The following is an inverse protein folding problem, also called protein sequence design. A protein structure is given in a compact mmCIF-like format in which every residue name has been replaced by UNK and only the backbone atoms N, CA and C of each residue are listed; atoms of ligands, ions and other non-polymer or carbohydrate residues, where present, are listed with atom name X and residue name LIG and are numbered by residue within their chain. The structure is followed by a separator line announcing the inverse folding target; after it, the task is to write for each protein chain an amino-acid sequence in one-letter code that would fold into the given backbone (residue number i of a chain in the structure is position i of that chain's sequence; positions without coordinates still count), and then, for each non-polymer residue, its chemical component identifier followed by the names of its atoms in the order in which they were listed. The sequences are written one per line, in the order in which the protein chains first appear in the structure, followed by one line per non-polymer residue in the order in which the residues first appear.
data_IF_071067796872
#
_entry.id   IF_071067796872
#
_cell.length_a   1.000
_cell.length_b   1.000
_cell.length_c   1.000
_cell.angle_alpha   90.00
_cell.angle_beta   90.00
_cell.angle_gamma   90.00
#
_symmetry.space_group_name_H-M   'P 1'
#
loop_
_entity.id
_entity.type
_entity.pdbx_description
1 polymer ?
#
# COMPACT_ATOMS: atom_id res chain seq x y z
N UNK A 1 2.71 -19.30 -3.10
CA UNK A 1 2.98 -20.76 -3.28
C UNK A 1 1.40 -21.12 -3.11
N UNK A 2 1.06 -21.63 -2.60
CA UNK A 2 -0.63 -22.84 -1.89
C UNK A 2 -1.87 -22.41 -3.48
N UNK A 3 -1.64 -21.22 -3.20
CA UNK A 3 -2.53 -20.47 -4.65
C UNK A 3 -2.31 -20.64 -5.78
N UNK A 4 -0.78 -19.96 -5.79
CA UNK A 4 -0.43 -20.06 -7.35
C UNK A 4 -0.01 -22.01 -8.01
N UNK A 5 0.28 -22.54 -6.85
CA UNK A 5 0.54 -24.13 -7.20
C UNK A 5 -0.57 -24.79 -7.18
N UNK A 6 -2.34 -24.24 -7.07
CA UNK A 6 -3.42 -25.04 -7.16
C UNK A 6 -4.04 -24.25 -8.39
N UNK A 7 -3.80 -23.59 -8.74
CA UNK A 7 -4.58 -22.76 -9.96
C UNK A 7 -3.69 -22.97 -11.47
N UNK A 8 -3.06 -24.47 -11.26
CA UNK A 8 -2.83 -24.97 -12.75
C UNK A 8 -1.97 -23.17 -13.91
N UNK A 9 -0.86 -24.42 -14.23
CA UNK A 9 0.51 -24.28 -15.32
C UNK A 9 0.27 -23.62 -16.56
N UNK A 10 -0.91 -22.25 -16.57
CA UNK A 10 -1.31 -22.30 -17.85
C UNK A 10 -0.83 -20.55 -18.48
N UNK A 11 -0.63 -20.40 -17.03
CA UNK A 11 -0.11 -18.27 -17.36
C UNK A 11 1.20 -18.07 -16.23
N UNK A 12 2.01 -18.68 -16.56
CA UNK A 12 3.19 -18.71 -16.09
C UNK A 12 4.15 -17.63 -17.28
N UNK A 13 4.19 -16.49 -17.68
CA UNK A 13 4.92 -15.18 -17.82
C UNK A 13 6.44 -15.42 -17.28
N UNK A 14 7.02 -15.98 -17.43
CA UNK A 14 8.27 -15.69 -17.93
C UNK A 14 9.76 -15.08 -16.22
N UNK A 15 8.48 -15.08 -15.43
CA UNK A 15 9.34 -14.01 -13.91
C UNK A 15 9.71 -14.82 -13.07
N UNK A 16 9.18 -16.27 -12.62
CA UNK A 16 9.71 -16.77 -11.90
C UNK A 16 10.87 -18.01 -11.38
N UNK A 17 11.78 -17.73 -12.75
CA UNK A 17 12.74 -18.45 -12.45
C UNK A 17 13.93 -17.92 -11.62
N UNK A 18 13.91 -17.02 -10.40
CA UNK A 18 14.32 -16.45 -9.42
C UNK A 18 13.79 -16.08 -8.40
N UNK A 19 12.85 -16.33 -7.40
CA UNK A 19 12.32 -16.48 -6.41
C UNK A 19 12.92 -17.42 -5.08
N UNK A 20 14.50 -16.81 -4.88
CA UNK A 20 15.00 -17.09 -3.36
C UNK A 20 13.93 -16.87 -2.45
N UNK A 21 13.66 -18.00 -1.80
CA UNK A 21 12.57 -17.71 -0.63
C UNK A 21 13.47 -16.79 0.87
N UNK A 22 14.42 -17.02 0.67
CA UNK A 22 15.43 -16.46 1.54
C UNK A 22 15.79 -15.08 1.56
N UNK A 23 15.56 -14.59 0.03
CA UNK A 23 15.85 -13.33 -0.36
C UNK A 23 14.24 -12.47 -0.46
N UNK A 24 13.14 -13.39 -0.37
CA UNK A 24 11.93 -13.26 0.02
C UNK A 24 11.66 -12.55 1.37
N UNK A 25 11.60 -13.21 2.31
CA UNK A 25 11.54 -13.18 3.57
C UNK A 25 12.27 -12.27 4.35
N UNK A 26 13.55 -11.92 3.81
CA UNK A 26 14.71 -10.72 3.99
C UNK A 26 14.03 -9.45 3.19
N UNK A 27 13.92 -9.52 1.71
CA UNK A 27 13.14 -8.44 1.87
C UNK A 27 11.82 -8.03 2.22
N UNK A 28 10.60 -8.56 2.51
CA UNK A 28 9.24 -8.80 3.22
C UNK A 28 9.81 -7.83 4.58
N UNK A 29 10.72 -8.37 5.51
CA UNK A 29 10.95 -8.08 6.76
C UNK A 29 11.90 -6.64 6.72
N UNK A 30 12.11 -6.40 6.13
CA UNK A 30 12.78 -5.06 5.68
C UNK A 30 11.88 -4.13 5.39
N UNK A 31 11.13 -4.42 4.27
CA UNK A 31 9.93 -3.67 3.98
C UNK A 31 8.61 -3.35 5.06
N UNK A 32 8.86 -4.32 6.11
CA UNK A 32 7.81 -4.44 7.36
C UNK A 32 8.59 -3.33 7.84
N UNK A 33 9.78 -2.99 8.55
CA UNK A 33 10.35 -2.05 9.39
C UNK A 33 10.15 -0.91 8.89
N UNK A 34 10.82 -0.83 7.32
CA UNK A 34 10.68 0.96 6.67
C UNK A 34 8.87 0.96 6.54
N UNK A 35 7.91 0.31 6.52
CA UNK A 35 6.58 0.67 6.43
C UNK A 35 6.45 1.63 7.80
N UNK A 36 6.62 0.54 8.87
CA UNK A 36 6.90 1.43 10.22
C UNK A 36 7.38 3.00 10.15
N UNK A 37 8.29 3.42 9.31
CA UNK A 37 9.04 4.41 9.06
C UNK A 37 8.30 5.46 8.65
N UNK A 38 7.07 5.19 8.19
CA UNK A 38 5.81 6.22 7.40
C UNK A 38 5.06 6.50 8.49
N UNK A 39 4.59 5.13 9.60
CA UNK A 39 3.47 5.88 10.92
C UNK A 39 4.49 6.96 12.09
N UNK A 40 6.31 6.60 11.65
CA UNK A 40 7.07 7.78 12.50
C UNK A 40 6.42 9.08 11.84
N UNK A 41 7.11 9.24 10.45
CA UNK A 41 7.03 10.68 9.93
C UNK A 41 5.56 11.17 10.15
N UNK A 42 4.25 10.41 10.06
CA UNK A 42 2.90 11.14 10.57
C UNK A 42 3.12 11.72 12.20
N UNK A 43 4.13 10.39 13.21
CA UNK A 43 3.58 10.84 14.46
C UNK A 43 4.48 12.39 14.67
N UNK A 44 6.14 12.41 13.89
CA UNK A 44 6.85 13.22 14.44
C UNK A 44 6.30 14.46 13.04
N UNK A 45 5.12 14.70 12.78
CA UNK A 45 4.52 16.06 12.00
C UNK A 45 3.91 16.26 13.26
N UNK A 46 3.50 16.10 14.65
CA UNK A 46 3.12 17.24 15.50
C UNK A 46 3.15 18.39 15.55
N UNK A 47 4.29 18.87 15.29
CA UNK A 47 4.62 20.65 15.12
C UNK A 47 4.36 20.83 13.84
N UNK A 48 3.60 20.38 12.77
CA UNK A 48 3.13 20.89 11.29
C UNK A 48 1.69 21.43 11.74
N UNK A 49 0.84 19.77 12.30
CA UNK A 49 -0.54 20.30 13.28
C UNK A 49 -0.82 21.11 14.07
N UNK A 50 0.14 21.39 15.06
CA UNK A 50 0.19 22.62 15.97
C UNK A 50 0.30 23.72 15.14
N UNK A 51 0.66 24.19 14.22
CA UNK A 51 0.75 24.99 13.58
C UNK A 51 -0.50 25.53 12.69
N UNK A 52 -0.71 24.48 11.84
CA UNK A 52 -1.93 24.39 11.49
C UNK A 52 -3.42 24.43 12.01
N UNK A 53 -3.45 24.27 12.67
CA UNK A 53 -4.36 24.63 14.11
C UNK A 53 -4.20 26.19 14.76
N UNK A 54 -3.26 26.47 14.88
CA UNK A 54 -2.76 27.97 14.95
C UNK A 54 -3.10 28.75 14.22
N UNK A 55 -3.01 28.78 12.50
CA UNK A 55 -3.38 28.92 11.47
C UNK A 55 -5.25 29.11 11.13
N UNK A 56 -5.71 28.08 12.33
CA UNK A 56 -7.54 28.12 11.88
C UNK A 56 -7.72 27.64 11.22
N UNK A 57 -6.98 26.23 11.03
CA UNK A 57 -7.71 25.28 10.38
C UNK A 57 -8.33 24.32 11.25
N UNK A 58 -9.75 23.59 10.37
CA UNK A 58 -10.20 22.68 11.48
C UNK A 58 -9.67 21.22 11.63
N UNK A 59 -10.18 21.09 13.05
CA UNK A 59 -9.12 19.81 13.79
C UNK A 59 -9.40 18.61 13.05
N UNK A 60 -10.69 18.28 12.06
CA UNK A 60 -10.51 17.62 11.07
C UNK A 60 -9.47 17.18 9.43
N UNK A 61 -8.42 18.42 9.63
CA UNK A 61 -7.90 18.82 8.19
C UNK A 61 -6.54 18.85 8.79
N UNK A 62 -6.23 18.94 10.03
CA UNK A 62 -4.90 19.44 10.51
C UNK A 62 -3.65 18.12 10.25
N UNK A 63 -4.09 16.94 9.74
CA UNK A 63 -3.31 15.79 9.56
C UNK A 63 -2.60 15.81 7.56
N UNK A 64 -3.35 16.70 6.99
CA UNK A 64 -2.92 16.65 5.41
C UNK A 64 -1.77 17.55 5.23
N UNK A 65 -1.47 18.98 6.05
CA UNK A 65 -0.50 19.09 6.05
C UNK A 65 1.27 18.41 5.94
N UNK A 66 0.64 17.69 6.89
CA UNK A 66 1.90 16.63 7.64
C UNK A 66 1.94 15.62 6.62
N UNK A 67 1.01 15.20 5.60
CA UNK A 67 0.78 14.16 4.55
C UNK A 67 1.79 14.46 3.26
N UNK A 68 1.69 15.85 3.30
CA UNK A 68 2.05 16.66 1.96
C UNK A 68 3.49 16.73 2.03
N UNK A 69 4.14 16.65 3.68
CA UNK A 69 6.00 16.70 4.12
C UNK A 69 5.84 15.06 3.76
N UNK A 70 5.50 14.52 4.32
CA UNK A 70 5.97 12.82 4.39
C UNK A 70 5.72 11.84 2.92
N UNK A 71 5.01 12.66 2.36
CA UNK A 71 4.51 11.58 0.83
C UNK A 71 5.54 12.88 -0.04
N UNK A 72 6.01 13.99 0.25
CA UNK A 72 7.36 13.82 -0.40
C UNK A 72 8.80 13.96 -0.54
N UNK A 73 8.76 13.44 0.95
CA UNK A 73 9.50 12.47 1.24
C UNK A 73 10.01 11.18 0.40
N UNK A 74 9.14 10.15 0.23
CA UNK A 74 8.25 9.25 -0.54
C UNK A 74 9.03 9.49 -2.03
N UNK A 75 8.33 10.29 -2.54
CA UNK A 75 7.89 10.65 -4.07
C UNK A 75 9.49 10.92 -4.49
N UNK A 76 10.49 12.12 -3.81
CA UNK A 76 12.19 12.20 -3.68
C UNK A 76 12.64 11.16 -4.23
N UNK A 77 11.92 10.27 -3.19
CA UNK A 77 13.47 8.90 -3.24
C UNK A 77 12.99 8.19 -4.64
N UNK A 78 11.73 8.17 -4.50
CA UNK A 78 10.92 6.86 -5.25
C UNK A 78 11.54 7.60 -7.12
N UNK A 79 11.40 9.20 -6.87
CA UNK A 79 11.53 9.99 -8.57
C UNK A 79 13.20 9.77 -8.80
N UNK A 80 13.89 10.01 -7.96
CA UNK A 80 14.94 9.63 -8.49
C UNK A 80 15.88 8.80 -8.39
N UNK A 81 14.83 7.46 -8.25
CA UNK A 81 15.42 5.86 -8.51
C UNK A 81 14.85 5.49 -9.88
N UNK A 82 13.56 6.04 -9.76
CA UNK A 82 13.09 6.10 -11.48
C UNK A 82 13.55 6.96 -12.70
N UNK A 83 13.89 8.39 -12.41
CA UNK A 83 14.62 8.78 -12.94
C UNK A 83 15.79 8.03 -13.72
N UNK A 84 16.56 7.43 -12.51
CA UNK A 84 17.70 7.11 -12.69
C UNK A 84 17.74 5.77 -13.89
N UNK A 85 16.56 4.94 -13.58
CA UNK A 85 15.95 3.43 -14.20
C UNK A 85 15.91 3.69 -15.44
N UNK A 86 15.02 4.80 -15.55
CA UNK A 86 14.78 5.47 -16.56
C UNK A 86 15.84 5.83 -17.83
N UNK A 87 16.88 6.33 -17.51
CA UNK A 87 17.89 6.92 -17.87
C UNK A 87 18.98 5.22 -18.15
N UNK A 88 18.98 4.80 -17.48
CA UNK A 88 19.69 3.88 -17.61
C UNK A 88 19.28 2.51 -18.82
N UNK A 89 18.57 2.47 -18.32
CA UNK A 89 16.80 1.52 -19.85
C UNK A 89 16.69 2.02 -20.85
N UNK A 90 17.09 3.53 -20.95
CA UNK A 90 17.00 4.02 -22.12
C UNK A 90 15.00 4.31 -22.52
N UNK A 91 14.32 4.22 -21.86
CA UNK A 91 12.98 4.19 -21.59
C UNK A 91 12.35 5.52 -21.93
N UNK A 92 12.83 6.65 -21.87
CA UNK A 92 12.72 8.26 -21.98
C UNK A 92 11.12 8.05 -23.21
N UNK A 93 11.85 7.77 -24.57
CA UNK A 93 10.83 7.97 -25.64
C UNK A 93 9.91 7.58 -25.22
N UNK A 94 9.71 6.16 -24.17
CA UNK A 94 8.30 5.77 -24.08
C UNK A 94 7.37 6.77 -23.26
N UNK A 95 7.39 7.48 -22.76
CA UNK A 95 6.70 8.99 -22.43
C UNK A 95 5.88 9.45 -23.43
N UNK A 96 6.99 9.39 -24.74
CA UNK A 96 5.98 10.17 -25.60
C UNK A 96 5.86 9.40 -27.17
N UNK A 97 5.58 7.99 -26.91
CA UNK A 97 5.15 7.27 -27.71
C UNK A 97 5.99 6.39 -28.42
N UNK A 98 6.88 6.99 -28.13
CA UNK A 98 8.52 5.50 -29.03
C UNK A 98 7.93 4.19 -28.59
N UNK A 99 8.13 3.15 -29.44
CA UNK A 99 8.21 2.05 -28.90
C UNK A 99 9.87 1.83 -27.67
N UNK A 100 9.43 0.96 -26.58
CA UNK A 100 9.99 0.64 -25.87
C UNK A 100 11.24 -0.96 -26.49
N UNK A 101 12.48 -0.49 -25.67
CA UNK A 101 12.86 -1.84 -25.94
C UNK A 101 12.61 -3.25 -25.77
N UNK A 102 11.25 -3.16 -25.07
CA UNK A 102 10.70 -4.56 -25.04
C UNK A 102 9.35 -3.96 -25.67
N UNK A 103 8.75 -4.71 -26.80
CA UNK A 103 7.57 -4.05 -27.74
C UNK A 103 6.29 -5.00 -26.85
N UNK A 104 5.42 -3.78 -26.76
CA UNK A 104 3.90 -4.49 -26.02
C UNK A 104 3.35 -5.36 -26.76
N UNK A 105 3.05 -6.41 -26.50
CA UNK A 105 2.28 -7.70 -26.90
C UNK A 105 1.32 -7.54 -28.39
N UNK A 106 1.15 -6.55 -28.72
CA UNK A 106 0.09 -6.43 -29.70
C UNK A 106 0.85 -5.55 -30.82
N UNK A 107 2.13 -4.82 -30.78
CA UNK A 107 2.87 -3.79 -31.49
C UNK A 107 2.41 -2.87 -31.65
N UNK A 108 0.92 -2.27 -31.10
CA UNK A 108 0.66 -0.89 -31.47
C UNK A 108 0.90 0.09 -30.50
N UNK A 109 1.37 1.39 -31.25
CA UNK A 109 1.36 2.59 -29.64
C UNK A 109 1.39 2.57 -28.71
N UNK A 110 1.47 2.71 -27.89
CA UNK A 110 0.79 2.46 -26.07
C UNK A 110 0.26 3.77 -26.17
N UNK A 111 -1.49 3.69 -25.39
CA UNK A 111 -2.27 4.46 -25.69
C UNK A 111 -2.10 5.33 -23.70
N UNK A 112 -1.15 6.40 -24.39
CA UNK A 112 -0.76 7.27 -23.66
C UNK A 112 -1.58 7.71 -22.16
N UNK A 113 -2.63 8.47 -22.95
CA UNK A 113 -4.01 9.09 -22.24
C UNK A 113 -4.79 8.15 -21.16
N UNK A 114 -4.95 7.33 -21.57
CA UNK A 114 -6.03 6.12 -20.84
C UNK A 114 -4.87 5.97 -19.92
N UNK A 115 -3.46 4.83 -20.17
CA UNK A 115 -2.58 4.81 -19.25
C UNK A 115 -2.13 5.75 -18.35
N UNK A 116 -1.83 7.36 -18.51
CA UNK A 116 -1.75 8.73 -17.58
C UNK A 116 -2.89 8.90 -16.84
N UNK A 117 -4.31 8.49 -17.24
CA UNK A 117 -5.61 8.45 -16.61
C UNK A 117 -5.47 7.67 -15.74
N UNK A 118 -5.33 5.82 -15.86
CA UNK A 118 -5.54 4.94 -14.94
C UNK A 118 -4.42 5.41 -13.95
N UNK A 119 -3.07 5.48 -14.12
CA UNK A 119 -2.25 5.94 -13.41
C UNK A 119 -2.45 7.05 -12.10
N UNK A 120 -3.28 8.26 -12.62
CA UNK A 120 -3.80 8.97 -11.51
C UNK A 120 -4.42 8.30 -11.04
N UNK A 121 -5.64 7.77 -11.41
CA UNK A 121 -6.68 7.24 -10.68
C UNK A 121 -6.39 6.35 -9.72
N UNK A 122 -5.38 5.20 -10.22
CA UNK A 122 -4.61 4.53 -9.08
C UNK A 122 -4.26 5.24 -7.71
N UNK A 123 -3.04 5.92 -8.48
CA UNK A 123 -2.54 7.05 -7.49
C UNK A 123 -3.27 8.31 -6.66
N UNK A 124 -4.45 8.39 -7.31
CA UNK A 124 -5.84 9.13 -6.50
C UNK A 124 -6.26 7.95 -5.15
N UNK A 125 -6.54 7.04 -5.88
CA UNK A 125 -7.43 5.80 -5.15
C UNK A 125 -5.98 5.82 -3.23
N UNK A 126 -4.81 5.58 -3.79
CA UNK A 126 -4.13 5.02 -2.88
C UNK A 126 -3.82 6.64 -1.56
N UNK A 127 -4.30 7.69 -2.73
CA UNK A 127 -3.87 9.23 -2.00
C UNK A 127 -4.92 9.13 -0.82
N UNK A 128 -6.37 8.78 -1.50
CA UNK A 128 -7.65 9.06 -0.95
C UNK A 128 -7.55 7.96 0.56
N UNK A 129 -6.68 6.60 0.53
CA UNK A 129 -6.45 5.42 2.17
C UNK A 129 -6.04 6.61 2.99
N UNK A 130 -5.01 7.36 2.60
CA UNK A 130 -4.20 8.32 3.75
C UNK A 130 -5.05 9.31 3.98
N UNK A 131 -5.54 10.11 3.13
CA UNK A 131 -6.22 11.34 3.62
C UNK A 131 -7.45 10.67 4.53
N UNK A 132 -8.27 9.78 3.97
CA UNK A 132 -9.59 9.42 4.95
C UNK A 132 -8.69 8.76 6.49
N UNK A 133 -7.70 8.13 6.17
CA UNK A 133 -6.85 7.80 7.43
C UNK A 133 -6.56 8.82 8.74
N UNK A 134 -5.91 9.74 7.82
CA UNK A 134 -5.81 11.05 8.58
C UNK A 134 -7.01 12.04 9.51
N UNK A 135 -7.88 11.93 8.68
CA UNK A 135 -9.15 12.54 8.90
C UNK A 135 -9.71 11.75 10.12
N UNK A 136 -9.95 10.36 10.20
CA UNK A 136 -10.22 9.21 10.93
C UNK A 136 -9.56 9.43 12.42
N UNK A 137 -8.33 9.56 12.12
CA UNK A 137 -7.23 9.44 13.28
C UNK A 137 -7.30 11.03 14.24
N UNK A 138 -7.71 12.16 13.47
CA UNK A 138 -8.42 13.44 13.82
C UNK A 138 -9.09 13.62 15.36
N UNK A 139 -10.23 11.98 15.13
CA UNK A 139 -11.09 11.81 15.46
C UNK A 139 -10.83 10.97 16.48
N UNK A 140 -9.76 10.61 16.80
CA UNK A 140 -9.65 8.93 17.96
C UNK A 140 -9.42 9.86 19.00
N UNK A 141 -8.83 11.01 19.02
CA UNK A 141 -8.13 11.72 20.63
C UNK A 141 -7.11 10.44 21.45
N UNK A 142 -7.11 10.22 22.60
CA UNK A 142 -6.13 9.30 23.06
C UNK A 142 -5.63 8.19 22.41
N UNK A 143 -6.85 7.71 21.65
CA UNK A 143 -6.73 6.46 21.11
C UNK A 143 -5.49 6.29 19.87
N UNK A 144 -5.65 7.43 19.82
CA UNK A 144 -4.32 7.96 18.22
C UNK A 144 -3.67 6.94 17.78
N UNK A 145 -3.04 6.39 19.03
CA UNK A 145 -1.71 5.80 18.90
C UNK A 145 -2.21 4.30 18.49
N UNK A 146 -3.12 3.91 18.22
CA UNK A 146 -3.78 2.82 17.72
C UNK A 146 -4.37 2.39 16.71
N UNK A 147 -4.31 4.34 15.97
CA UNK A 147 -4.87 4.52 15.04
C UNK A 147 -4.09 3.44 13.73
N UNK A 148 -2.87 3.78 13.45
CA UNK A 148 -1.79 2.96 12.53
C UNK A 148 -2.21 1.55 12.54
N UNK A 149 -2.35 0.72 13.48
CA UNK A 149 -2.50 -0.52 13.77
C UNK A 149 -4.30 -0.91 12.98
N UNK A 150 -4.91 -0.35 13.62
CA UNK A 150 -6.17 -0.06 13.05
C UNK A 150 -6.51 -0.65 11.68
N UNK A 151 -5.32 0.92 11.09
CA UNK A 151 -5.50 1.11 9.39
C UNK A 151 -5.25 -0.09 8.84
N UNK A 152 -3.71 -0.68 9.18
CA UNK A 152 -3.31 -1.69 8.64
C UNK A 152 -4.25 -2.92 8.62
N UNK A 153 -4.39 -3.45 9.57
CA UNK A 153 -5.51 -4.36 9.95
C UNK A 153 -6.74 -4.07 8.97
N UNK A 154 -7.57 -3.10 8.91
CA UNK A 154 -8.54 -3.19 8.34
C UNK A 154 -8.24 -2.80 6.63
N UNK A 155 -7.05 -2.36 6.14
CA UNK A 155 -6.53 -2.91 4.72
C UNK A 155 -7.08 -4.15 4.45
N UNK A 156 -6.10 -5.04 5.51
CA UNK A 156 -5.73 -6.45 4.70
C UNK A 156 -7.49 -7.45 4.99
N UNK A 157 -8.16 -6.30 6.37
CA UNK A 157 -9.16 -7.27 6.25
C UNK A 157 -10.17 -7.03 4.93
N UNK A 158 -10.13 -5.73 4.82
CA UNK A 158 -11.25 -5.87 3.51
C UNK A 158 -11.01 -5.88 2.19
N UNK A 159 -9.45 -6.07 1.81
CA UNK A 159 -8.79 -6.30 0.83
C UNK A 159 -8.47 -7.93 0.38
N UNK A 160 -8.86 -8.84 1.98
CA UNK A 160 -8.94 -10.41 1.72
C UNK A 160 -10.63 -10.34 1.22
N UNK A 161 -11.20 -9.33 2.24
CA UNK A 161 -13.49 -9.92 1.64
C UNK A 161 -13.13 -9.60 0.30
N UNK A 162 -13.00 -8.79 0.02
CA UNK A 162 -13.14 -7.81 -1.59
C UNK A 162 -12.19 -9.38 -2.82
N UNK A 163 -11.29 -9.43 -2.42
CA UNK A 163 -10.68 -10.90 -2.92
C UNK A 163 -11.89 -12.21 -3.02
N UNK A 164 -12.30 -12.37 -2.00
CA UNK A 164 -13.38 -13.69 -1.88
C UNK A 164 -14.37 -13.57 -2.13
N UNK A 165 -15.09 -11.38 -2.35
CA UNK A 165 -16.43 -11.33 -3.24
C UNK A 165 -16.32 -10.94 -4.72
N UNK A 166 -14.87 -10.52 -5.29
CA UNK A 166 -15.00 -10.78 -6.38
C UNK A 166 -14.24 -12.36 -7.22
N UNK A 167 -14.45 -13.46 -5.95
CA UNK A 167 -14.51 -14.79 -6.40
C UNK A 167 -12.87 -15.51 -6.89
N UNK A 168 -12.37 -14.72 -6.78
CA UNK A 168 -10.48 -15.01 -6.89
C UNK A 168 -10.12 -16.10 -6.48
N UNK A 169 -11.03 -16.70 -5.62
CA UNK A 169 -10.70 -17.98 -4.75
C UNK A 169 -11.51 -18.84 -4.88
N UNK A 170 -12.17 -19.20 -6.26
CA UNK A 170 -13.05 -20.15 -6.73
C UNK A 170 -12.34 -21.55 -7.09
N UNK A 171 -10.71 -21.06 -7.43
CA UNK A 171 -10.39 -22.27 -7.61
C UNK A 171 -9.06 -22.55 -6.42
N UNK A 172 -9.46 -22.11 -5.50
CA UNK A 172 -8.18 -22.54 -4.32
C UNK A 172 -8.98 -23.84 -3.54
N UNK A 173 -7.79 -24.73 -3.25
CA UNK A 173 -8.19 -25.54 -2.20
C UNK A 173 -8.65 -25.22 -1.13
N UNK A 174 -9.68 -26.43 -0.45
CA UNK A 174 -10.36 -26.34 1.19
C UNK A 174 -9.12 -25.61 2.52
N UNK A 175 -8.12 -26.07 2.13
CA UNK A 175 -7.17 -26.15 3.07
C UNK A 175 -6.74 -24.80 2.62
N UNK A 176 -6.22 -23.98 1.96
CA UNK A 176 -5.48 -22.70 1.51
C UNK A 176 -6.68 -21.55 2.23
N UNK A 177 -8.21 -21.97 1.72
CA UNK A 177 -9.26 -21.22 2.46
C UNK A 177 -9.13 -21.18 3.72
N UNK A 178 -8.93 -22.23 4.35
CA UNK A 178 -9.33 -21.75 5.57
C UNK A 178 -7.45 -21.62 6.81
N UNK A 179 -6.67 -21.78 6.03
CA UNK A 179 -5.46 -20.98 6.12
C UNK A 179 -6.07 -19.47 6.28
N UNK A 180 -6.35 -18.73 5.28
CA UNK A 180 -6.90 -17.32 5.23
C UNK A 180 -7.99 -16.92 6.05
N UNK A 181 -8.77 -17.81 6.13
CA UNK A 181 -9.58 -17.68 7.51
C UNK A 181 -9.34 -17.26 8.81
N UNK A 182 -8.38 -18.21 9.02
CA UNK A 182 -8.03 -18.27 10.42
C UNK A 182 -6.81 -17.28 10.37
N UNK A 183 -5.90 -16.72 9.42
CA UNK A 183 -5.44 -15.59 9.28
C UNK A 183 -6.25 -14.42 9.73
N UNK A 184 -7.54 -14.19 8.94
CA UNK A 184 -8.75 -13.55 9.16
C UNK A 184 -8.90 -13.74 10.97
N UNK A 185 -9.30 -14.38 11.21
CA UNK A 185 -9.71 -14.44 12.75
C UNK A 185 -8.82 -13.98 13.73
N UNK A 186 -7.44 -14.72 13.43
CA UNK A 186 -6.11 -14.34 13.99
C UNK A 186 -6.06 -12.50 14.30
N UNK A 187 -6.10 -12.14 12.94
CA UNK A 187 -5.58 -10.48 13.02
C UNK A 187 -6.74 -9.83 13.88
N UNK A 188 -8.08 -10.42 13.34
CA UNK A 188 -9.14 -10.20 14.21
C UNK A 188 -8.82 -9.96 15.49
N UNK A 189 -8.82 -11.14 16.20
CA UNK A 189 -8.39 -11.64 17.45
C UNK A 189 -6.93 -10.76 17.75
N UNK A 190 -6.13 -10.03 17.59
CA UNK A 190 -4.80 -9.23 17.91
C UNK A 190 -5.21 -7.80 17.78
N UNK A 191 -5.93 -7.24 16.93
CA UNK A 191 -7.08 -6.33 17.10
C UNK A 191 -7.87 -5.75 18.24
N UNK A 192 -8.87 -6.76 18.53
CA UNK A 192 -8.76 -6.88 19.83
C UNK A 192 -8.27 -6.60 21.14
N UNK A 193 -7.52 -7.34 21.07
CA UNK A 193 -6.38 -7.63 22.21
C UNK A 193 -5.69 -6.24 22.18
N UNK A 194 -4.90 -5.66 21.16
CA UNK A 194 -4.81 -4.34 21.50
C UNK A 194 -5.68 -3.07 21.82
N UNK A 195 -6.78 -3.07 21.18
CA UNK A 195 -8.37 -1.99 21.94
C UNK A 195 -8.38 -2.28 23.32
N UNK A 196 -8.44 -3.71 24.00
CA UNK A 196 -8.33 -3.61 25.19
C UNK A 196 -6.77 -3.39 26.13
N UNK A 197 -5.90 -3.84 25.39
CA UNK A 197 -5.09 -2.98 26.03
C UNK A 197 -4.53 -2.03 25.94
N UNK A 198 -5.05 -0.92 24.97
CA UNK A 198 -4.97 0.69 24.99
C UNK A 198 -6.02 0.89 26.05
N UNK A 199 -7.42 0.46 26.09
CA UNK A 199 -8.15 0.65 26.86
C UNK A 199 -8.15 0.43 28.68
N UNK A 200 -7.55 -0.63 29.03
CA UNK A 200 -6.68 -0.76 30.47
C UNK A 200 -5.06 0.40 30.44
N UNK A 201 -4.61 0.35 29.65
CA UNK A 201 -3.83 1.80 29.90
C UNK A 201 -3.95 3.16 29.58
N UNK A 202 -5.01 3.52 29.72
CA UNK A 202 -5.59 4.72 30.00
C UNK A 202 -6.40 4.81 31.54
#
# INVERSE_FOLDING_TARGET
HAKEEELGEGVVNEGVLEFDLKKGIWIAVFSGVMSGCFAWGLAAGQPIRDLTLAAGTAQLWQGLPVLCVVLLGGFTTNFIWCALLIRKNGTFGEFFGQAGPAPDADGLPPPLLPNYLLAAFGGTLWYLQFFFYTMGESQMGEFGFSSWTIHMASIILFSTLWGFALSEWKGASRRTRRMVWLGIVLLISSTVVIGMGNFYAV
#
